data_IF_151962853050
#
_entry.id   IF_151962853050
#
_cell.length_a   1.000
_cell.length_b   1.000
_cell.length_c   1.000
_cell.angle_alpha   90.00
_cell.angle_beta   90.00
_cell.angle_gamma   90.00
#
_symmetry.space_group_name_H-M   'P 1'
#
loop_
_entity.id
_entity.type
_entity.pdbx_description
1 polymer ?
#
# COMPACT_ATOMS: atom_id res chain seq x y z
N UNK A 1 61.55 22.23 -7.91
CA UNK A 1 60.37 22.63 -8.81
C UNK A 1 59.49 21.53 -9.45
N UNK A 2 58.63 20.53 -9.60
CA UNK A 2 57.66 20.27 -11.08
C UNK A 2 56.76 19.79 -10.07
N UNK A 3 55.25 19.78 -10.52
CA UNK A 3 54.27 20.32 -9.70
C UNK A 3 53.66 18.87 -9.42
N UNK A 4 53.00 18.77 -8.14
CA UNK A 4 51.49 18.18 -7.83
C UNK A 4 50.15 18.39 -8.59
N UNK A 5 50.12 17.18 -8.91
CA UNK A 5 48.72 16.13 -9.38
C UNK A 5 48.11 15.40 -8.50
N UNK A 6 47.05 16.03 -8.18
CA UNK A 6 46.65 15.50 -7.13
C UNK A 6 45.25 14.66 -8.14
N UNK A 7 45.14 13.13 -7.89
CA UNK A 7 43.95 12.87 -8.52
C UNK A 7 43.26 12.35 -7.14
N UNK A 8 42.05 13.18 -7.09
CA UNK A 8 40.96 12.78 -5.76
C UNK A 8 40.15 11.64 -6.84
N UNK A 9 40.64 10.22 -6.52
CA UNK A 9 39.27 9.49 -6.90
C UNK A 9 38.07 9.91 -6.18
N UNK A 10 37.17 9.86 -6.92
CA UNK A 10 36.00 10.52 -6.37
C UNK A 10 34.70 9.18 -6.87
N UNK A 11 34.64 8.62 -6.10
CA UNK A 11 34.08 6.91 -6.45
C UNK A 11 32.58 7.42 -5.73
N UNK A 12 31.89 7.59 -7.16
CA UNK A 12 30.27 7.79 -7.18
C UNK A 12 29.58 5.98 -6.24
N UNK A 13 29.59 6.44 -5.41
CA UNK A 13 27.97 5.47 -4.95
C UNK A 13 26.76 5.76 -5.75
N UNK A 14 26.32 5.49 -6.30
CA UNK A 14 25.11 5.48 -6.93
C UNK A 14 24.10 4.67 -6.37
N UNK A 15 24.10 4.82 -5.16
CA UNK A 15 22.59 4.29 -4.45
C UNK A 15 21.21 4.79 -5.16
N UNK A 16 20.84 3.28 -5.77
CA UNK A 16 19.92 3.11 -6.51
C UNK A 16 18.80 2.84 -5.45
N UNK A 17 17.71 3.90 -4.76
CA UNK A 17 17.04 3.92 -4.05
C UNK A 17 15.61 3.23 -5.09
N UNK A 18 15.57 1.99 -4.69
CA UNK A 18 13.71 1.31 -5.25
C UNK A 18 12.98 2.40 -5.17
N UNK A 19 11.94 2.72 -5.63
CA UNK A 19 11.12 3.64 -5.33
C UNK A 19 10.46 2.36 -5.44
N UNK A 20 9.21 2.32 -3.99
CA UNK A 20 7.99 1.08 -4.08
C UNK A 20 7.29 1.29 -5.47
N UNK A 21 7.11 0.37 -6.17
CA UNK A 21 6.48 0.30 -7.30
C UNK A 21 5.30 0.91 -7.04
N UNK A 22 4.48 1.80 -7.43
CA UNK A 22 3.44 2.96 -6.97
C UNK A 22 2.50 1.79 -7.33
N UNK A 23 1.68 1.34 -6.25
CA UNK A 23 0.30 0.44 -7.15
C UNK A 23 -0.56 1.26 -7.69
N UNK A 24 -0.68 0.94 -9.04
CA UNK A 24 -1.70 2.24 -9.68
C UNK A 24 -2.89 1.43 -9.26
N UNK A 25 -3.12 0.36 -8.33
CA UNK A 25 -4.38 -0.06 -8.01
C UNK A 25 -4.94 0.06 -6.64
N UNK A 26 -5.97 0.62 -5.89
CA UNK A 26 -6.74 0.47 -4.74
C UNK A 26 -7.73 -0.19 -4.72
N UNK A 27 -8.13 -0.49 -3.30
CA UNK A 27 -9.37 -1.25 -3.30
C UNK A 27 -9.44 -0.49 -1.84
N UNK A 28 -10.89 -0.32 -1.54
CA UNK A 28 -11.72 0.06 -0.32
C UNK A 28 -12.27 -1.38 0.70
N UNK A 29 -12.22 -1.53 1.46
CA UNK A 29 -13.05 -2.75 2.14
C UNK A 29 -13.43 -2.44 3.53
N UNK A 30 -14.39 -3.63 3.94
CA UNK A 30 -14.73 -3.40 5.17
C UNK A 30 -14.03 -5.01 5.69
N UNK A 31 -13.90 -4.89 7.09
CA UNK A 31 -13.37 -5.82 8.02
C UNK A 31 -14.04 -6.15 9.37
N UNK A 32 -14.37 -6.93 10.00
CA UNK A 32 -14.07 -7.11 10.87
C UNK A 32 -13.35 -7.94 12.16
N UNK A 33 -13.39 -7.87 13.43
CA UNK A 33 -12.70 -8.40 14.36
C UNK A 33 -13.63 -9.49 15.46
N UNK A 34 -13.75 -10.13 15.44
CA UNK A 34 -14.85 -10.90 16.73
C UNK A 34 -14.05 -10.64 18.20
N UNK A 35 -14.60 -10.72 18.99
CA UNK A 35 -14.37 -11.01 20.60
C UNK A 35 -13.12 -9.76 21.35
N UNK A 36 -13.64 -8.76 21.36
CA UNK A 36 -14.55 -7.96 21.07
C UNK A 36 -14.97 -7.74 19.47
N UNK A 37 -16.40 -7.69 19.14
CA UNK A 37 -16.21 -7.31 18.01
C UNK A 37 -16.02 -5.32 17.68
N UNK A 38 -15.18 -5.84 16.54
CA UNK A 38 -14.88 -4.56 15.97
C UNK A 38 -15.16 -4.54 14.53
N UNK A 39 -15.57 -3.08 13.85
CA UNK A 39 -15.87 -3.21 12.20
C UNK A 39 -14.58 -1.67 12.21
N UNK A 40 -13.61 -2.43 10.81
CA UNK A 40 -13.45 -0.69 10.28
C UNK A 40 -13.68 -0.80 8.77
N UNK A 41 -13.85 0.47 8.26
CA UNK A 41 -13.40 0.74 6.83
C UNK A 41 -12.17 0.47 6.54
N UNK A 42 -11.14 0.20 5.41
CA UNK A 42 -9.86 0.91 5.21
C UNK A 42 -9.83 0.95 3.67
N UNK A 43 -8.52 1.75 3.48
CA UNK A 43 -8.24 1.45 1.49
C UNK A 43 -6.74 0.82 1.77
N UNK A 44 -6.41 -0.17 0.63
CA UNK A 44 -5.02 -0.67 0.55
C UNK A 44 -4.71 -0.72 -0.66
N UNK A 45 -3.40 -0.44 -1.10
CA UNK A 45 -3.03 -0.90 -2.11
C UNK A 45 -2.72 -2.27 -2.42
N UNK A 46 -3.19 -2.39 -3.78
CA UNK A 46 -3.42 -3.80 -4.48
C UNK A 46 -2.10 -3.41 -5.85
N UNK A 47 -1.28 -4.78 -5.81
CA UNK A 47 -0.68 -4.84 -7.34
C UNK A 47 -2.33 -5.02 -8.63
N UNK A 48 -1.52 -4.64 -9.88
CA UNK A 48 -2.83 -4.23 -10.79
C UNK A 48 -3.33 -5.86 -11.36
N UNK A 49 -2.26 -6.40 -11.29
CA UNK A 49 -2.45 -7.78 -11.75
C UNK A 49 -3.86 -8.82 -10.68
N UNK A 50 -3.99 -8.12 -9.83
CA UNK A 50 -5.00 -8.46 -8.65
C UNK A 50 -6.04 -7.97 -8.52
N UNK A 51 -6.61 -6.42 -8.86
CA UNK A 51 -7.03 -5.42 -8.79
C UNK A 51 -8.71 -5.68 -10.28
N UNK A 52 -7.84 -6.58 -11.33
CA UNK A 52 -9.04 -6.87 -12.24
C UNK A 52 -8.93 -7.97 -12.21
N UNK A 53 -9.05 -8.85 -11.03
CA UNK A 53 -9.47 -10.78 -10.74
C UNK A 53 -10.29 -10.20 -9.41
N UNK A 54 -11.49 -10.02 -9.11
CA UNK A 54 -12.38 -10.04 -7.78
C UNK A 54 -11.85 -11.09 -6.29
N UNK A 55 -11.72 -12.12 -7.00
CA UNK A 55 -11.10 -13.25 -6.38
C UNK A 55 -9.93 -13.51 -5.93
N UNK A 56 -9.71 -12.67 -6.81
CA UNK A 56 -7.88 -12.35 -6.36
C UNK A 56 -7.49 -11.26 -5.05
N UNK A 57 -8.44 -10.14 -5.33
CA UNK A 57 -8.29 -8.99 -4.44
C UNK A 57 -8.55 -9.23 -3.06
N UNK A 58 -10.20 -10.42 -3.12
CA UNK A 58 -10.39 -10.68 -1.87
C UNK A 58 -9.58 -11.84 -0.81
N UNK A 59 -8.55 -12.40 -1.83
CA UNK A 59 -7.70 -13.14 -1.29
C UNK A 59 -6.39 -12.86 -0.87
N UNK A 60 -6.06 -11.32 -1.32
CA UNK A 60 -5.20 -10.70 -1.21
C UNK A 60 -5.21 -9.94 0.03
N UNK A 61 -6.30 -9.32 0.09
CA UNK A 61 -6.61 -8.75 1.11
C UNK A 61 -7.18 -9.03 2.33
N UNK A 62 -7.65 -10.41 2.65
CA UNK A 62 -8.00 -11.11 3.55
C UNK A 62 -6.74 -11.81 4.16
N UNK A 63 -5.84 -12.25 3.02
CA UNK A 63 -4.46 -12.83 3.96
C UNK A 63 -3.80 -11.59 4.72
N UNK A 64 -3.87 -10.61 4.05
CA UNK A 64 -2.76 -9.12 4.06
C UNK A 64 -3.43 -8.46 5.42
N UNK A 65 -5.12 -8.18 6.05
CA UNK A 65 -5.62 -7.97 7.29
C UNK A 65 -5.60 -9.13 8.46
N UNK A 66 -5.83 -10.07 7.79
CA UNK A 66 -5.79 -11.37 9.04
C UNK A 66 -4.37 -11.27 9.94
N UNK A 67 -3.07 -10.64 9.37
CA UNK A 67 -1.78 -10.97 9.98
C UNK A 67 -2.35 -10.13 11.49
N UNK A 68 -3.55 -9.24 11.79
CA UNK A 68 -3.98 -8.22 12.73
C UNK A 68 -5.26 -8.38 13.26
N UNK A 69 -5.70 -9.75 13.12
CA UNK A 69 -6.56 -10.68 13.25
C UNK A 69 -8.31 -10.19 12.63
N UNK A 70 -8.13 -9.37 11.64
CA UNK A 70 -9.41 -8.92 11.01
C UNK A 70 -9.74 -9.94 9.75
N UNK A 71 -11.13 -10.18 9.70
CA UNK A 71 -11.34 -10.90 8.97
C UNK A 71 -12.24 -10.01 7.83
N UNK A 72 -11.82 -10.45 6.63
CA UNK A 72 -12.55 -8.93 5.39
C UNK A 72 -14.03 -9.78 5.35
N UNK A 73 -14.96 -8.18 4.87
CA UNK A 73 -16.38 -8.50 4.81
C UNK A 73 -16.71 -8.69 3.59
N UNK A 74 -16.29 -7.36 2.85
CA UNK A 74 -16.50 -7.03 1.60
C UNK A 74 -15.13 -6.49 0.93
N UNK A 75 -14.65 -6.21 -0.58
CA UNK A 75 -14.44 -5.49 -1.14
C UNK A 75 -15.84 -4.09 -1.56
N UNK A 76 -15.45 -2.99 -1.17
CA UNK A 76 -16.78 -1.74 -1.35
C UNK A 76 -16.60 -1.47 -2.46
N UNK A 77 -15.33 -1.22 -3.27
CA UNK A 77 -14.84 -0.47 -4.63
C UNK A 77 -13.79 -0.60 -4.82
N UNK A 78 -13.31 -0.60 -6.08
CA UNK A 78 -11.73 -0.65 -6.37
C UNK A 78 -11.87 0.46 -7.27
N UNK A 79 -10.37 1.11 -7.32
CA UNK A 79 -10.05 2.81 -7.36
C UNK A 79 -8.83 2.74 -8.05
N UNK A 80 -8.22 3.57 -9.03
CA UNK A 80 -6.60 4.57 -9.27
C UNK A 80 -6.46 4.98 -8.39
N UNK A 81 -5.71 5.76 -8.32
CA UNK A 81 -4.58 6.95 -7.21
C UNK A 81 -5.41 7.91 -7.61
N UNK A 82 -6.41 8.35 -8.22
CA UNK A 82 -7.53 9.69 -8.17
C UNK A 82 -8.17 9.58 -7.01
N UNK A 83 -8.64 8.09 -6.77
CA UNK A 83 -9.63 7.91 -5.56
C UNK A 83 -9.26 8.44 -4.17
N UNK A 84 -7.66 8.18 -3.68
CA UNK A 84 -6.50 8.98 -2.86
C UNK A 84 -7.08 10.15 -2.30
N UNK A 85 -7.62 10.66 -3.46
CA UNK A 85 -7.51 12.22 -3.16
C UNK A 85 -9.39 12.45 -1.84
N UNK A 86 -10.44 11.66 -2.20
CA UNK A 86 -11.23 11.82 -1.20
C UNK A 86 -10.81 11.90 0.28
N UNK A 87 -11.20 12.47 0.47
CA UNK A 87 -10.74 13.19 2.09
C UNK A 87 -11.81 12.73 2.68
N UNK A 88 -13.61 11.97 2.33
CA UNK A 88 -14.18 11.41 3.46
C UNK A 88 -13.67 10.08 3.46
N UNK A 89 -13.33 9.63 2.20
CA UNK A 89 -12.52 7.71 2.10
C UNK A 89 -11.53 7.71 3.12
N UNK A 90 -10.77 8.66 3.23
CA UNK A 90 -9.80 8.94 4.35
C UNK A 90 -9.70 9.37 5.63
N UNK A 91 -11.14 10.11 6.02
CA UNK A 91 -11.24 10.15 6.91
C UNK A 91 -11.84 8.85 7.85
N UNK A 92 -12.74 8.44 7.00
CA UNK A 92 -13.33 6.93 8.03
C UNK A 92 -12.72 5.65 7.35
N UNK A 93 -11.41 5.86 6.62
CA UNK A 93 -10.46 4.78 6.82
C UNK A 93 -9.73 4.72 8.01
N UNK A 94 -9.28 6.48 8.21
CA UNK A 94 -8.74 6.49 9.25
C UNK A 94 -7.02 5.82 9.69
N UNK A 95 -6.86 5.09 10.70
CA UNK A 95 -5.42 4.31 10.96
C UNK A 95 -5.18 2.90 9.76
N UNK A 96 -6.36 2.77 9.16
CA UNK A 96 -6.35 1.96 8.23
C UNK A 96 -6.20 2.13 6.70
N UNK A 97 -6.14 3.45 6.22
CA UNK A 97 -5.72 4.04 5.24
C UNK A 97 -4.52 3.67 4.93
N UNK A 98 -4.19 2.85 3.56
CA UNK A 98 -2.77 2.31 3.54
C UNK A 98 -2.37 1.38 4.13
N UNK A 99 -2.35 1.19 5.41
CA UNK A 99 -1.78 0.47 6.69
C UNK A 99 -1.11 -0.93 6.13
N UNK A 100 -2.47 -1.67 5.14
CA UNK A 100 -2.14 -3.10 4.84
C UNK A 100 -1.70 -2.86 3.28
#
# INVERSE_FOLDING_TARGET
MKKLIAIFGLAALTAFAGLPAAAECYADYKAKRDDPLKLHYGVIALPDTVCTRPKAAEAEIAGRIAVDGWTLLTIVSVFDETGLADEERRANAGAFFLRY
#
